data_IF_274706073842
#
_entry.id   IF_274706073842
#
_cell.length_a   1.000
_cell.length_b   1.000
_cell.length_c   1.000
_cell.angle_alpha   90.00
_cell.angle_beta   90.00
_cell.angle_gamma   90.00
#
_symmetry.space_group_name_H-M   'P 1'
#
loop_
_entity.id
_entity.type
_entity.pdbx_description
1 polymer ?
#
# COMPACT_ATOMS: atom_id res chain seq x y z
N UNK A 1 -32.60 3.29 -4.31
CA UNK A 1 -31.96 3.20 -3.32
C UNK A 1 -30.73 2.04 -4.31
N UNK A 2 -30.97 1.15 -4.91
CA UNK A 2 -30.59 0.03 -6.14
C UNK A 2 -29.96 1.11 -6.80
N UNK A 3 -30.61 2.49 -7.39
CA UNK A 3 -30.68 3.16 -7.97
C UNK A 3 -29.45 4.13 -7.76
N UNK A 4 -29.59 4.94 -6.67
CA UNK A 4 -28.63 5.76 -5.49
C UNK A 4 -27.13 5.35 -5.67
N UNK A 5 -26.65 4.12 -5.42
CA UNK A 5 -25.85 3.09 -5.25
C UNK A 5 -25.22 2.86 -7.14
N UNK A 6 -25.96 2.45 -7.63
CA UNK A 6 -25.29 2.49 -9.32
C UNK A 6 -25.25 3.89 -9.38
N UNK A 7 -25.78 5.26 -9.50
CA UNK A 7 -26.03 6.01 -9.60
C UNK A 7 -24.27 6.84 -9.08
N UNK A 8 -24.08 6.54 -7.98
CA UNK A 8 -23.07 6.52 -7.07
C UNK A 8 -21.64 5.88 -8.03
N UNK A 9 -21.69 4.59 -8.34
CA UNK A 9 -20.51 4.05 -8.67
C UNK A 9 -20.71 4.25 -10.21
N UNK A 10 -21.47 4.77 -11.10
CA UNK A 10 -21.63 5.01 -12.25
C UNK A 10 -21.26 6.60 -12.63
N UNK A 11 -21.21 7.30 -11.43
CA UNK A 11 -20.47 8.52 -11.56
C UNK A 11 -19.25 8.45 -11.24
N UNK A 12 -18.61 7.57 -10.37
CA UNK A 12 -17.48 6.99 -10.10
C UNK A 12 -16.87 6.55 -11.39
N UNK A 13 -17.28 6.13 -11.68
CA UNK A 13 -16.76 4.96 -12.90
C UNK A 13 -16.30 6.04 -14.48
N UNK A 14 -18.01 7.11 -14.77
CA UNK A 14 -17.75 8.14 -15.40
C UNK A 14 -16.30 9.26 -15.23
N UNK A 15 -16.24 9.17 -13.89
CA UNK A 15 -15.52 10.04 -13.33
C UNK A 15 -13.91 10.02 -13.56
N UNK A 16 -13.80 8.51 -13.45
CA UNK A 16 -12.78 7.46 -13.34
C UNK A 16 -12.27 7.70 -15.49
N UNK A 17 -13.80 7.32 -15.68
CA UNK A 17 -13.54 7.30 -17.34
C UNK A 17 -13.00 8.77 -17.92
N UNK A 18 -13.78 9.72 -17.25
CA UNK A 18 -12.76 10.75 -18.00
C UNK A 18 -11.77 11.28 -17.90
N UNK A 19 -11.27 11.13 -16.33
CA UNK A 19 -9.68 11.04 -16.27
C UNK A 19 -8.72 10.31 -17.27
N UNK A 20 -9.08 9.20 -17.16
CA UNK A 20 -8.87 8.59 -18.23
C UNK A 20 -8.67 9.32 -19.68
N UNK A 21 -9.68 8.89 -20.20
CA UNK A 21 -10.16 9.32 -21.71
C UNK A 21 -9.26 10.91 -21.75
N UNK A 22 -9.25 12.14 -20.67
CA UNK A 22 -8.86 12.94 -20.91
C UNK A 22 -7.10 12.92 -20.98
N UNK A 23 -6.51 12.27 -20.34
CA UNK A 23 -4.45 11.77 -20.68
C UNK A 23 -4.52 12.80 -19.12
N UNK A 24 -5.74 12.55 -18.60
CA UNK A 24 -5.38 13.85 -17.26
C UNK A 24 -4.22 12.87 -16.19
N UNK A 25 -4.83 11.57 -16.32
CA UNK A 25 -3.28 10.53 -15.21
C UNK A 25 -2.66 10.29 -16.15
N UNK A 26 -2.08 10.84 -17.26
CA UNK A 26 -0.69 10.41 -17.92
C UNK A 26 0.39 11.88 -17.70
N UNK A 27 -0.50 12.66 -18.21
CA UNK A 27 -0.10 14.31 -17.64
C UNK A 27 0.63 14.15 -16.25
N UNK A 28 -0.61 13.82 -15.21
CA UNK A 28 -0.39 13.86 -13.63
C UNK A 28 0.99 12.80 -13.54
N UNK A 29 1.07 11.95 -14.08
CA UNK A 29 2.29 10.91 -14.07
C UNK A 29 3.43 11.47 -14.37
N UNK A 30 3.99 11.42 -16.11
CA UNK A 30 4.91 12.59 -16.44
C UNK A 30 5.26 13.84 -15.58
N UNK A 31 4.49 14.71 -15.13
CA UNK A 31 4.56 16.05 -13.94
C UNK A 31 5.73 15.05 -13.13
N UNK A 32 4.76 14.23 -12.35
CA UNK A 32 5.37 13.57 -10.98
C UNK A 32 6.96 12.88 -11.58
N UNK A 33 6.82 12.04 -12.66
CA UNK A 33 7.88 11.55 -12.83
C UNK A 33 9.11 12.42 -13.07
N UNK A 34 8.73 13.79 -13.70
CA UNK A 34 9.99 15.00 -14.14
C UNK A 34 10.12 15.63 -12.68
N UNK A 35 9.12 15.98 -11.40
CA UNK A 35 10.14 15.87 -10.61
C UNK A 35 10.78 14.96 -9.63
N UNK A 36 10.37 13.89 -9.83
CA UNK A 36 11.38 12.55 -9.34
C UNK A 36 12.54 12.82 -9.69
N UNK A 37 12.69 13.04 -11.07
CA UNK A 37 13.88 13.40 -11.66
C UNK A 37 15.14 14.31 -11.06
N UNK A 38 14.16 15.62 -10.96
CA UNK A 38 14.62 17.16 -10.35
C UNK A 38 15.18 17.03 -9.03
N UNK A 39 14.46 16.44 -7.79
CA UNK A 39 14.85 16.02 -7.05
C UNK A 39 15.92 15.37 -6.57
N UNK A 40 15.81 13.78 -7.04
CA UNK A 40 17.49 12.94 -6.94
C UNK A 40 18.50 13.30 -8.03
N UNK A 41 18.61 15.16 -9.05
CA UNK A 41 19.18 15.52 -9.23
C UNK A 41 19.84 16.49 -7.83
N UNK A 42 18.92 17.30 -7.57
CA UNK A 42 19.44 18.39 -6.19
C UNK A 42 19.38 17.62 -5.22
N UNK A 43 19.43 16.19 -4.46
CA UNK A 43 20.00 15.01 -3.57
C UNK A 43 21.33 15.18 -3.87
N UNK A 44 21.73 14.74 -5.32
CA UNK A 44 23.25 14.71 -5.42
C UNK A 44 24.30 16.38 -5.82
N UNK A 45 23.79 17.10 -6.05
CA UNK A 45 24.13 18.49 -5.83
C UNK A 45 24.25 18.71 -4.22
N UNK A 46 23.36 18.68 -3.50
CA UNK A 46 23.27 19.28 -1.82
C UNK A 46 24.70 18.46 -0.91
N UNK A 47 25.35 17.11 -1.64
CA UNK A 47 26.52 16.51 -1.15
C UNK A 47 26.93 17.22 -1.36
N UNK A 48 27.58 17.61 -3.11
CA UNK A 48 28.62 18.19 -3.59
C UNK A 48 29.29 19.39 -3.26
N UNK A 49 28.34 20.30 -2.22
CA UNK A 49 28.17 21.72 -2.10
C UNK A 49 29.48 21.98 -1.00
N UNK A 50 29.69 21.12 0.18
CA UNK A 50 30.25 21.34 0.91
C UNK A 50 29.92 22.63 1.93
N UNK A 51 28.63 23.07 2.06
CA UNK A 51 28.08 24.46 2.19
C UNK A 51 27.64 24.14 4.11
N UNK A 52 27.78 24.93 4.88
CA UNK A 52 27.31 25.12 5.81
C UNK A 52 25.63 24.89 5.75
N UNK A 53 24.73 23.79 6.04
CA UNK A 53 23.42 23.56 6.14
C UNK A 53 23.23 22.68 4.89
N UNK A 54 24.33 22.42 4.37
CA UNK A 54 24.08 21.18 3.19
C UNK A 54 23.56 19.79 3.58
N UNK A 55 23.47 19.31 4.61
CA UNK A 55 22.93 18.12 5.40
C UNK A 55 21.30 18.84 6.26
N UNK A 56 20.69 19.86 6.05
CA UNK A 56 19.68 20.25 6.70
C UNK A 56 18.91 20.16 5.33
N UNK A 57 19.40 20.94 4.25
CA UNK A 57 19.12 21.33 3.22
C UNK A 57 18.73 19.41 2.14
N UNK A 58 19.74 18.79 2.38
CA UNK A 58 19.77 17.40 1.80
C UNK A 58 18.86 16.60 2.39
N UNK A 59 18.27 16.72 3.86
CA UNK A 59 17.36 15.79 4.63
C UNK A 59 15.88 16.43 4.23
N UNK A 60 15.73 17.71 4.06
CA UNK A 60 14.42 18.36 3.61
C UNK A 60 14.33 17.87 1.97
N UNK A 61 15.29 17.99 1.35
CA UNK A 61 15.10 17.58 -0.42
C UNK A 61 14.78 16.15 -0.29
N UNK A 62 15.71 15.14 0.74
CA UNK A 62 14.83 13.52 1.54
C UNK A 62 13.09 13.57 1.78
N UNK A 63 13.19 14.39 2.28
CA UNK A 63 11.55 14.63 3.01
C UNK A 63 10.44 14.61 1.81
N UNK A 64 11.00 16.06 1.14
CA UNK A 64 10.31 16.29 0.07
C UNK A 64 9.89 15.17 -1.12
N UNK A 65 11.02 14.64 -1.51
CA UNK A 65 10.75 13.40 -2.54
C UNK A 65 10.05 12.73 -2.16
N UNK A 66 10.46 11.81 -1.04
CA UNK A 66 9.77 11.15 -0.16
C UNK A 66 7.89 11.06 -0.20
N UNK A 67 7.59 12.39 0.33
CA UNK A 67 6.16 13.30 0.24
C UNK A 67 6.04 13.21 -1.49
N UNK A 68 6.46 13.33 -2.77
CA UNK A 68 6.15 13.65 -3.53
C UNK A 68 6.17 12.13 -3.92
N UNK A 69 6.63 11.43 -3.95
CA UNK A 69 6.77 10.28 -4.60
C UNK A 69 5.38 9.16 -4.10
N UNK A 70 5.14 9.87 -2.67
CA UNK A 70 3.77 8.62 -2.15
C UNK A 70 2.84 9.63 -2.96
N UNK A 71 2.79 10.84 -3.56
CA UNK A 71 1.85 10.99 -4.39
C UNK A 71 1.37 11.23 -5.56
N UNK A 72 2.61 10.75 -6.65
CA UNK A 72 2.65 9.90 -7.71
C UNK A 72 1.89 8.49 -8.04
N UNK A 73 1.12 7.49 -8.85
CA UNK A 73 0.40 6.47 -8.77
C UNK A 73 1.20 5.19 -8.05
N UNK A 74 1.47 4.27 -7.94
CA UNK A 74 1.76 3.79 -6.86
C UNK A 74 1.22 2.64 -6.57
N UNK A 75 1.38 1.23 -5.61
CA UNK A 75 0.80 0.22 -5.07
C UNK A 75 0.71 0.43 -3.78
N UNK A 76 1.27 1.10 -2.75
CA UNK A 76 1.00 0.84 -1.94
C UNK A 76 0.42 1.94 -0.88
N UNK A 77 0.39 2.82 -1.35
CA UNK A 77 -1.28 3.74 -1.38
C UNK A 77 -2.30 3.32 -1.65
N UNK A 78 -2.30 2.19 -2.88
CA UNK A 78 -3.70 2.12 -3.70
C UNK A 78 -4.38 0.78 -2.39
N UNK A 79 -2.92 0.01 -2.24
CA UNK A 79 -3.32 -1.12 -1.52
C UNK A 79 -3.68 -1.30 -0.06
N UNK A 80 -3.05 0.60 0.66
CA UNK A 80 -3.37 0.83 1.73
C UNK A 80 -4.54 1.06 1.74
N UNK A 81 -5.01 2.21 0.61
CA UNK A 81 -6.36 2.68 0.77
C UNK A 81 -7.39 1.64 0.11
N UNK A 82 -7.35 0.60 -0.33
CA UNK A 82 -8.17 -0.80 -0.63
C UNK A 82 -8.35 -1.70 0.68
N UNK A 83 -7.11 -1.61 1.01
CA UNK A 83 -7.15 -2.54 2.44
C UNK A 83 -8.35 -2.04 3.30
N UNK A 84 -8.23 -0.39 3.69
CA UNK A 84 -8.61 0.06 4.89
C UNK A 84 -10.02 0.30 4.42
N UNK A 85 -10.20 0.36 3.09
CA UNK A 85 -11.86 0.63 2.90
C UNK A 85 -12.36 -0.79 2.51
N UNK A 86 -11.93 -1.99 2.81
CA UNK A 86 -12.00 -3.45 2.67
C UNK A 86 -12.74 -3.63 4.01
N UNK A 87 -11.31 -3.44 4.70
CA UNK A 87 -11.36 -4.34 6.24
C UNK A 87 -11.91 -3.53 7.60
N UNK A 88 -12.42 -4.01 8.14
CA UNK A 88 -13.07 -3.25 9.42
C UNK A 88 -11.57 -2.90 10.62
N UNK A 89 -10.83 -2.38 10.00
CA UNK A 89 -9.68 -1.99 10.71
C UNK A 89 -9.97 -0.51 11.52
N UNK A 90 -9.63 -0.45 12.92
CA UNK A 90 -9.59 1.18 13.57
C UNK A 90 -8.70 1.66 12.93
N UNK A 91 -8.78 2.81 13.02
CA UNK A 91 -8.13 4.09 12.19
C UNK A 91 -7.08 4.33 13.21
N UNK A 92 -6.49 4.20 14.09
CA UNK A 92 -5.00 4.47 14.95
C UNK A 92 -4.31 3.02 14.15
N UNK A 93 -4.91 1.74 13.93
CA UNK A 93 -4.11 0.80 13.37
C UNK A 93 -3.53 0.76 12.17
N UNK A 94 -4.99 1.53 11.23
CA UNK A 94 -4.97 1.61 9.53
C UNK A 94 -3.42 2.92 9.16
N UNK A 95 -3.53 3.68 10.50
CA UNK A 95 -2.34 4.48 10.52
C UNK A 95 -0.85 3.85 11.08
N UNK A 96 -1.14 3.05 12.05
CA UNK A 96 0.19 2.49 12.19
C UNK A 96 0.72 1.62 11.00
N UNK A 97 -0.24 0.91 10.70
CA UNK A 97 -0.34 0.13 9.51
C UNK A 97 0.63 0.90 8.16
N UNK A 98 0.19 2.11 7.99
CA UNK A 98 1.31 3.08 6.81
C UNK A 98 2.43 3.22 7.28
N UNK A 99 2.68 3.41 8.64
CA UNK A 99 3.97 4.37 9.28
C UNK A 99 4.71 2.67 9.37
N UNK A 100 4.52 1.94 9.55
CA UNK A 100 5.23 0.49 9.74
C UNK A 100 5.40 0.10 8.53
N UNK A 101 4.89 0.16 7.51
CA UNK A 101 5.10 -0.04 6.22
C UNK A 101 5.99 1.02 5.18
N UNK A 102 5.82 2.38 5.57
CA UNK A 102 6.89 3.20 4.95
C UNK A 102 8.02 3.49 5.55
N UNK A 103 7.97 2.63 6.90
CA UNK A 103 10.02 2.74 7.35
C UNK A 103 10.10 1.70 6.62
N UNK A 104 9.37 0.44 6.82
CA UNK A 104 9.95 -1.14 6.43
C UNK A 104 10.62 -0.81 5.44
N UNK A 105 9.68 0.26 4.39
CA UNK A 105 10.83 0.02 2.66
C UNK A 105 11.85 0.73 3.05
N UNK A 106 12.14 1.39 3.84
CA UNK A 106 13.04 2.73 4.49
C UNK A 106 14.51 1.70 4.64
N UNK A 107 13.96 0.79 5.83
CA UNK A 107 14.89 -0.75 6.30
C UNK A 107 14.74 -1.61 5.38
N UNK A 108 14.36 -1.97 4.29
CA UNK A 108 14.70 -2.97 3.09
C UNK A 108 15.40 -2.26 2.37
N UNK A 109 15.67 -0.68 2.09
CA UNK A 109 16.55 0.25 1.29
C UNK A 109 17.98 -0.16 1.75
N UNK A 110 18.10 0.60 2.98
CA UNK A 110 19.09 0.40 3.41
C UNK A 110 19.91 -0.91 4.04
N UNK A 111 18.91 -2.12 4.10
CA UNK A 111 19.38 -3.40 3.92
C UNK A 111 20.03 -4.09 2.85
N UNK A 112 19.49 -4.06 1.44
CA UNK A 112 19.32 -4.28 0.13
C UNK A 112 20.75 -3.81 -0.73
N UNK A 113 20.97 -2.16 -0.29
CA UNK A 113 22.23 -1.55 -0.43
C UNK A 113 23.28 -1.76 0.21
N UNK A 114 23.31 -2.00 2.00
CA UNK A 114 24.43 -2.18 2.28
C UNK A 114 25.09 -3.55 2.06
N UNK A 115 24.19 -4.79 2.18
CA UNK A 115 24.38 -5.91 1.48
C UNK A 115 25.34 -6.18 0.19
N UNK A 116 23.95 -5.34 -0.67
CA UNK A 116 24.55 -5.31 -2.34
C UNK A 116 26.12 -4.34 -2.34
N UNK A 117 26.49 -3.88 -1.39
CA UNK A 117 27.90 -2.98 -1.14
C UNK A 117 28.85 -3.77 -0.76
N UNK A 118 28.44 -4.50 0.71
CA UNK A 118 29.28 -6.20 0.75
C UNK A 118 29.34 -6.94 -0.16
N UNK A 119 28.36 -7.43 -0.99
CA UNK A 119 28.73 -8.72 -1.42
C UNK A 119 29.31 -8.20 -3.15
N UNK A 120 28.88 -7.34 -4.00
CA UNK A 120 29.41 -6.37 -5.27
C UNK A 120 30.01 -5.25 -5.19
N UNK A 121 30.83 -5.29 -3.76
CA UNK A 121 32.02 -3.52 -3.72
C UNK A 121 31.21 -2.32 -4.56
N UNK A 122 29.63 -2.20 -3.94
CA UNK A 122 28.98 -1.03 -4.30
C UNK A 122 28.87 -1.16 -6.02
N UNK A 123 28.76 -1.61 -6.73
CA UNK A 123 28.42 -1.85 -7.97
C UNK A 123 27.06 -1.27 -8.01
N UNK A 124 26.51 -0.43 -8.85
CA UNK A 124 24.96 0.28 -8.55
C UNK A 124 24.13 -0.64 -9.50
N UNK A 125 24.36 -1.00 -10.38
CA UNK A 125 24.01 -1.80 -11.13
C UNK A 125 22.84 -3.57 -10.74
N UNK A 126 24.08 -3.69 -10.36
CA UNK A 126 24.52 -5.32 -9.10
C UNK A 126 23.28 -5.03 -8.39
N UNK A 127 23.06 -3.70 -7.52
CA UNK A 127 22.59 -3.65 -6.19
C UNK A 127 21.02 -3.15 -6.89
N UNK A 128 20.61 -2.41 -8.02
CA UNK A 128 19.37 -2.78 -8.74
C UNK A 128 19.17 -3.56 -9.46
N UNK A 129 19.94 -4.70 -9.73
CA UNK A 129 19.35 -5.76 -10.20
C UNK A 129 18.74 -6.78 -9.21
N UNK A 130 19.66 -6.89 -7.73
CA UNK A 130 19.40 -7.36 -6.49
C UNK A 130 18.01 -6.80 -6.26
N UNK A 131 17.57 -5.53 -6.24
CA UNK A 131 16.18 -5.22 -5.95
C UNK A 131 15.53 -5.62 -6.29
N UNK A 132 15.81 -5.39 -7.74
CA UNK A 132 14.61 -5.64 -8.63
C UNK A 132 14.09 -7.18 -8.89
N UNK A 133 14.96 -8.59 -8.66
CA UNK A 133 14.56 -9.37 -8.12
C UNK A 133 13.78 -9.69 -7.03
N UNK A 134 13.25 -8.77 -5.74
CA UNK A 134 12.67 -8.84 -4.64
C UNK A 134 11.15 -8.30 -5.46
N UNK A 135 11.09 -7.61 -6.90
CA UNK A 135 9.84 -7.40 -7.52
C UNK A 135 8.84 -8.32 -7.54
N UNK A 136 9.33 -9.60 -8.08
CA UNK A 136 7.95 -10.59 -8.71
C UNK A 136 7.92 -10.98 -7.19
N UNK A 137 8.15 -10.65 -5.93
CA UNK A 137 7.89 -11.56 -4.20
C UNK A 137 7.05 -10.72 -3.65
N UNK A 138 7.02 -9.26 -3.86
CA UNK A 138 6.30 -8.43 -3.64
C UNK A 138 4.87 -8.31 -3.98
N UNK A 139 5.22 -8.46 -5.87
CA UNK A 139 3.99 -8.79 -6.21
C UNK A 139 2.58 -9.71 -5.81
N UNK A 140 4.01 -10.93 -5.83
CA UNK A 140 3.05 -12.36 -5.51
C UNK A 140 2.20 -11.44 -4.20
N UNK A 141 3.12 -11.46 -2.90
CA UNK A 141 2.21 -10.81 -1.66
C UNK A 141 0.87 -9.92 -2.02
N UNK A 142 0.94 -9.08 -2.68
CA UNK A 142 0.14 -8.04 -3.28
C UNK A 142 -1.30 -8.94 -3.34
N UNK A 143 -0.95 -9.88 -4.61
CA UNK A 143 -1.45 -10.72 -5.56
C UNK A 143 -2.45 -11.56 -4.74
N UNK A 144 -1.81 -12.19 -3.73
CA UNK A 144 -2.11 -12.82 -2.80
C UNK A 144 -3.01 -12.50 -1.57
N UNK A 145 -2.41 -11.27 -0.85
CA UNK A 145 -3.99 -10.82 -0.13
C UNK A 145 -4.63 -10.48 -1.32
N UNK A 146 -4.86 -9.78 -2.27
CA UNK A 146 -6.21 -9.40 -2.81
C UNK A 146 -6.82 -10.47 -3.07
N UNK A 147 -6.21 -11.63 -3.46
CA UNK A 147 -7.13 -12.78 -3.67
C UNK A 147 -8.06 -13.41 -2.32
N UNK A 148 -7.25 -13.02 -1.21
CA UNK A 148 -7.99 -13.56 -0.29
C UNK A 148 -8.93 -12.75 0.67
N UNK A 149 -8.90 -11.10 0.11
CA UNK A 149 -9.92 -10.07 0.36
C UNK A 149 -10.94 -10.71 -0.45
N UNK A 150 -10.95 -11.07 -2.17
CA UNK A 150 -12.11 -11.44 -2.87
C UNK A 150 -13.16 -12.91 -1.96
N UNK A 151 -11.78 -13.59 -1.80
CA UNK A 151 -12.22 -15.17 -1.35
C UNK A 151 -13.00 -14.74 -0.03
N UNK A 152 -13.11 -13.68 1.10
CA UNK A 152 -13.70 -13.60 1.79
C UNK A 152 -15.11 -12.92 1.68
N UNK A 153 -15.06 -12.04 0.88
CA UNK A 153 -16.34 -11.33 0.62
C UNK A 153 -17.38 -12.23 -0.01
N UNK A 154 -16.75 -13.38 -0.82
CA UNK A 154 -17.52 -14.08 -1.69
C UNK A 154 -18.14 -15.43 -0.88
N UNK A 155 -17.30 -15.86 0.43
CA UNK A 155 -17.93 -16.86 1.18
C UNK A 155 -18.70 -16.20 2.27
N UNK A 156 -18.64 -14.80 2.69
CA UNK A 156 -19.77 -13.49 3.17
C UNK A 156 -20.80 -13.69 2.69
N UNK A 157 -21.00 -13.61 1.24
CA UNK A 157 -22.11 -13.69 0.11
C UNK A 157 -23.09 -15.22 0.15
N UNK A 158 -22.20 -15.64 0.51
CA UNK A 158 -22.26 -17.53 0.32
C UNK A 158 -23.20 -17.65 1.17
N UNK A 159 -22.89 -17.33 2.48
CA UNK A 159 -23.30 -17.84 3.86
C UNK A 159 -24.43 -17.08 4.00
N UNK A 160 -24.78 -16.11 3.81
CA UNK A 160 -25.83 -14.97 3.97
C UNK A 160 -26.82 -15.55 3.27
N UNK A 161 -27.10 -16.49 1.87
CA UNK A 161 -27.78 -17.33 1.30
C UNK A 161 -27.95 -18.77 1.76
N UNK A 162 -27.43 -18.75 3.03
CA UNK A 162 -27.96 -20.19 3.67
C UNK A 162 -28.76 -20.39 4.74
N UNK A 163 -28.86 -18.85 5.21
CA UNK A 163 -30.15 -19.01 6.31
C UNK A 163 -31.63 -18.44 6.04
N UNK A 164 -31.66 -20.21 5.77
CA UNK A 164 -32.96 -20.51 5.85
C UNK A 164 -33.63 -21.47 7.06
N UNK A 165 -34.57 -20.87 7.46
CA UNK A 165 -35.00 -20.80 9.17
C UNK A 165 -34.73 -22.50 10.09
N UNK A 166 -33.90 -21.92 10.55
CA UNK A 166 -34.38 -23.34 11.47
C UNK A 166 -35.08 -22.24 12.52
N UNK A 167 -36.24 -23.04 12.85
CA UNK A 167 -37.53 -22.93 13.73
C UNK A 167 -36.67 -23.23 15.24
N UNK A 168 -36.14 -22.76 16.34
CA UNK A 168 -35.90 -23.18 17.16
C UNK A 168 -37.24 -23.70 18.27
N UNK A 169 -36.86 -25.08 18.36
CA UNK A 169 -37.76 -25.71 19.78
C UNK A 169 -37.08 -25.51 20.71
N UNK A 170 -37.91 -25.87 21.79
CA UNK A 170 -37.11 -25.67 23.00
C UNK A 170 -36.67 -27.03 23.73
N UNK A 171 -36.25 -27.44 22.62
CA UNK A 171 -35.38 -28.20 23.54
C UNK A 171 -33.86 -28.85 22.69
N UNK A 172 -32.77 -28.19 22.87
CA UNK A 172 -31.52 -28.91 21.94
C UNK A 172 -30.74 -29.06 23.20
N UNK A 173 -30.34 -29.83 23.71
CA UNK A 173 -29.12 -30.10 24.61
C UNK A 173 -27.72 -30.50 23.96
N UNK A 174 -27.36 -29.33 23.40
CA UNK A 174 -26.48 -29.28 22.69
C UNK A 174 -25.27 -28.62 23.23
N UNK A 175 -23.95 -28.84 23.87
CA UNK A 175 -23.22 -28.37 24.30
C UNK A 175 -22.42 -27.44 23.68
N UNK A 176 -22.40 -26.18 24.52
CA UNK A 176 -21.51 -25.32 23.38
C UNK A 176 -20.18 -25.25 22.88
N UNK A 177 -19.79 -25.80 22.47
CA UNK A 177 -18.02 -25.51 22.12
C UNK A 177 -17.85 -23.97 22.32
N UNK A 178 -17.09 -23.42 23.55
CA UNK A 178 -16.61 -22.46 23.45
C UNK A 178 -15.81 -21.87 21.98
N UNK A 179 -16.69 -21.53 21.24
CA UNK A 179 -16.38 -20.63 19.56
C UNK A 179 -15.04 -19.34 20.30
N UNK A 180 -13.82 -19.30 19.96
CA UNK A 180 -12.86 -18.53 20.21
C UNK A 180 -13.86 -17.26 20.09
N UNK A 181 -13.28 -16.24 20.68
CA UNK A 181 -14.18 -15.06 20.85
C UNK A 181 -14.24 -14.15 19.33
N UNK A 182 -15.06 -13.96 18.55
CA UNK A 182 -15.06 -13.88 17.27
C UNK A 182 -13.80 -12.25 17.15
N UNK A 183 -13.81 -11.48 17.91
CA UNK A 183 -12.46 -10.35 17.95
C UNK A 183 -11.26 -11.29 18.17
N UNK A 184 -10.94 -12.22 18.53
CA UNK A 184 -9.40 -13.33 19.00
C UNK A 184 -9.21 -13.68 17.61
N UNK A 185 -10.54 -13.95 16.77
CA UNK A 185 -10.13 -14.54 15.81
C UNK A 185 -9.94 -13.63 14.43
N UNK A 186 -10.50 -12.77 14.36
CA UNK A 186 -10.38 -11.37 13.58
C UNK A 186 -8.95 -10.82 14.18
N UNK A 187 -8.72 -10.39 15.00
CA UNK A 187 -7.32 -10.05 15.68
C UNK A 187 -6.49 -11.07 15.34
N UNK A 188 -6.11 -12.31 15.11
CA UNK A 188 -5.43 -13.53 14.86
C UNK A 188 -5.04 -13.30 13.36
N UNK A 189 -6.04 -13.33 12.40
CA UNK A 189 -6.12 -13.00 11.33
C UNK A 189 -5.23 -11.50 10.69
N UNK A 190 -5.98 -10.38 11.25
CA UNK A 190 -5.70 -9.39 10.96
C UNK A 190 -4.23 -9.10 10.87
N UNK A 191 -3.17 -10.02 11.61
CA UNK A 191 -1.83 -9.24 11.68
C UNK A 191 -1.50 -10.39 10.76
N UNK A 192 -1.75 -11.45 10.18
CA UNK A 192 -1.19 -12.61 8.87
C UNK A 192 -0.87 -11.51 7.62
N UNK A 193 -2.50 -10.36 7.92
CA UNK A 193 -2.91 -10.17 6.59
C UNK A 193 -1.97 -8.49 6.45
N UNK A 194 -2.02 -8.15 7.74
CA UNK A 194 -1.14 -6.95 8.19
C UNK A 194 0.07 -7.19 7.87
N UNK A 195 0.85 -8.29 8.08
CA UNK A 195 2.03 -9.09 7.69
C UNK A 195 2.50 -9.46 6.29
N UNK A 196 1.33 -9.75 5.71
CA UNK A 196 1.76 -9.86 4.44
C UNK A 196 1.41 -8.64 2.95
N UNK A 197 0.76 -7.55 3.64
CA UNK A 197 0.71 -5.85 3.58
C UNK A 197 1.91 -5.48 3.56
N UNK A 198 2.75 -5.64 4.76
CA UNK A 198 3.87 -4.79 5.38
C UNK A 198 5.04 -5.36 4.09
N UNK A 199 4.79 -6.75 4.16
CA UNK A 199 5.78 -7.57 3.15
C UNK A 199 5.62 -6.92 1.87
N UNK A 200 4.29 -7.23 1.66
CA UNK A 200 4.32 -6.91 -0.14
C UNK A 200 4.85 -5.68 -0.83
N UNK A 201 4.52 -4.45 0.58
CA UNK A 201 4.59 -3.50 -0.15
C UNK A 201 5.95 -2.77 0.49
N UNK A 202 6.66 -3.52 1.21
CA UNK A 202 8.10 -2.98 2.09
C UNK A 202 9.03 -3.49 1.09
N UNK A 203 9.15 -4.79 0.88
CA UNK A 203 10.05 -5.60 -0.17
C UNK A 203 10.71 -5.17 -1.45
N UNK A 204 9.69 -4.23 -2.47
CA UNK A 204 10.30 -3.38 -3.24
C UNK A 204 10.80 -2.22 -2.28
N UNK A 205 11.98 -1.64 -2.16
CA UNK A 205 12.62 -0.38 -2.30
C UNK A 205 12.56 0.38 -3.42
N UNK A 206 12.19 1.79 -2.95
CA UNK A 206 12.06 2.68 -3.93
C UNK A 206 13.31 3.11 -4.20
N UNK A 207 13.63 3.02 -6.09
CA UNK A 207 14.58 3.26 -6.60
C UNK A 207 15.52 4.78 -6.13
N UNK A 208 14.75 5.84 -5.92
CA UNK A 208 15.12 6.94 -5.01
C UNK A 208 16.16 6.50 -4.01
N UNK A 209 15.68 5.87 -2.87
CA UNK A 209 16.63 5.19 -2.09
C UNK A 209 17.53 4.73 -2.19
N UNK A 210 17.97 3.75 -3.00
CA UNK A 210 18.88 3.16 -3.33
C UNK A 210 20.01 4.01 -4.04
N UNK A 211 19.72 4.59 -4.91
CA UNK A 211 20.43 5.63 -5.34
C UNK A 211 20.90 6.99 -4.30
N UNK A 212 20.21 7.19 -3.26
CA UNK A 212 20.46 8.26 -2.72
C UNK A 212 21.73 7.21 -1.28
N UNK A 213 21.41 5.73 -0.72
CA UNK A 213 22.56 5.29 0.29
C UNK A 213 23.57 4.82 -0.82
N UNK A 214 23.49 4.59 -2.09
CA UNK A 214 24.88 4.13 -2.86
C UNK A 214 25.77 5.63 -3.13
N UNK A 215 24.96 6.65 -3.29
CA UNK A 215 26.03 7.73 -3.93
C UNK A 215 26.15 8.49 -2.22
N UNK A 216 25.69 8.38 -0.95
CA UNK A 216 26.31 9.04 0.43
C UNK A 216 27.29 7.87 0.53
N UNK A 217 27.03 6.45 0.11
CA UNK A 217 28.20 5.66 0.32
C UNK A 217 29.85 5.75 -0.08
N UNK A 218 28.95 6.34 -1.47
CA UNK A 218 30.48 6.75 -2.63
C UNK A 218 31.13 7.93 -1.92
N UNK A 219 30.70 8.78 -1.37
CA UNK A 219 31.20 10.06 -0.47
C UNK A 219 31.48 9.52 0.76
N UNK A 220 31.67 8.60 1.83
CA UNK A 220 31.76 7.94 3.04
C UNK A 220 30.68 8.79 3.65
N UNK A 221 29.41 8.99 3.46
CA UNK A 221 28.71 9.93 3.87
C UNK A 221 27.45 8.78 4.36
N UNK A 222 27.89 7.53 4.84
CA UNK A 222 26.96 6.36 5.32
C UNK A 222 25.78 6.81 6.14
N UNK A 223 25.79 7.36 7.23
CA UNK A 223 25.16 8.12 8.70
C UNK A 223 24.22 8.80 7.56
N UNK A 224 24.67 9.78 7.47
CA UNK A 224 23.65 10.46 6.35
C UNK A 224 22.74 10.07 5.13
N UNK A 225 23.43 9.60 4.33
CA UNK A 225 22.56 8.53 3.97
C UNK A 225 21.46 7.56 4.24
N UNK A 226 21.30 7.01 5.19
CA UNK A 226 20.39 6.37 6.22
C UNK A 226 19.42 6.99 7.12
N UNK A 227 19.87 8.50 7.71
CA UNK A 227 19.46 8.87 7.65
C UNK A 227 18.61 9.62 6.71
N UNK A 228 18.59 10.04 5.51
CA UNK A 228 17.99 10.62 4.45
C UNK A 228 16.90 9.70 3.76
N UNK A 229 17.07 8.45 4.15
CA UNK A 229 16.29 7.45 3.63
C UNK A 229 15.03 7.11 4.82
N UNK A 230 15.27 7.22 6.18
CA UNK A 230 14.13 7.23 6.94
C UNK A 230 13.63 8.33 7.09
N UNK A 231 13.76 9.85 6.26
CA UNK A 231 13.28 10.60 6.39
C UNK A 231 12.40 10.87 5.38
N UNK A 232 13.05 10.67 4.04
CA UNK A 232 12.22 9.67 2.59
C UNK A 232 11.08 9.38 3.30
N UNK A 233 11.29 8.41 4.21
CA UNK A 233 10.21 7.09 4.70
C UNK A 233 8.79 7.68 5.51
N UNK A 234 9.26 8.87 6.58
CA UNK A 234 8.52 9.96 7.32
C UNK A 234 7.74 10.38 5.81
N UNK A 235 8.13 11.52 4.95
CA UNK A 235 7.78 12.14 3.91
C UNK A 235 6.42 11.40 3.41
N UNK A 236 6.98 9.89 2.88
CA UNK A 236 6.17 8.75 2.51
C UNK A 236 4.62 8.64 3.43
N UNK A 237 5.47 7.91 4.78
CA UNK A 237 4.30 7.94 5.76
C UNK A 237 3.20 9.01 6.01
N UNK A 238 3.62 10.16 5.64
CA UNK A 238 2.37 10.98 5.65
C UNK A 238 1.88 10.93 4.82
N UNK A 239 1.81 11.21 3.83
CA UNK A 239 0.95 10.78 1.92
C UNK A 239 -0.35 9.78 2.87
N UNK A 240 0.71 8.33 2.88
CA UNK A 240 0.23 7.16 2.70
C UNK A 240 -1.24 7.02 4.36
N UNK A 241 -0.59 7.67 5.50
CA UNK A 241 -1.49 8.19 6.72
C UNK A 241 -2.78 8.91 6.20
N UNK A 242 -2.13 9.57 5.06
CA UNK A 242 -3.66 10.45 5.00
C UNK A 242 -4.68 9.47 4.12
N UNK A 243 -4.17 9.22 3.15
CA UNK A 243 -4.67 7.75 2.36
C UNK A 243 -5.64 7.05 3.18
N UNK A 244 -4.82 6.08 4.33
CA UNK A 244 -5.28 5.47 5.40
C UNK A 244 -6.83 6.15 6.05
N UNK A 245 -6.36 7.31 6.43
CA UNK A 245 -7.52 8.54 6.99
C UNK A 245 -8.80 8.52 6.11
N UNK A 246 -8.61 8.74 4.94
CA UNK A 246 -9.23 9.23 3.96
C UNK A 246 -10.35 8.11 3.84
N UNK A 247 -9.44 6.95 3.72
CA UNK A 247 -10.13 5.45 3.55
C UNK A 247 -10.97 4.86 4.85
N UNK A 248 -10.56 5.25 6.12
CA UNK A 248 -11.28 4.70 7.00
C UNK A 248 -12.91 5.81 7.39
N UNK A 249 -12.87 6.60 6.85
CA UNK A 249 -13.35 8.20 6.50
C UNK A 249 -14.52 7.63 6.46
N UNK A 250 -13.82 7.51 4.36
CA UNK A 250 -14.76 7.46 3.79
C UNK A 250 -15.79 5.81 3.93
N UNK A 251 -14.94 5.02 4.66
CA UNK A 251 -16.01 3.33 5.09
C UNK A 251 -17.23 3.63 6.38
N UNK A 252 -16.39 4.40 7.18
CA UNK A 252 -17.25 4.90 8.50
C UNK A 252 -18.49 6.21 8.01
N UNK A 253 -18.27 6.68 7.19
CA UNK A 253 -19.26 7.68 6.41
C UNK A 253 -20.45 6.96 5.37
N UNK A 254 -19.60 5.54 4.80
CA UNK A 254 -20.87 4.76 4.29
C UNK A 254 -21.69 4.10 5.40
N UNK A 255 -21.29 3.46 6.61
CA UNK A 255 -21.69 2.65 7.51
C UNK A 255 -22.70 3.40 7.68
N UNK A 256 -22.76 5.19 8.56
CA UNK A 256 -23.13 5.70 8.85
C UNK A 256 -24.39 5.93 8.24
N UNK A 257 -24.32 6.14 6.62
CA UNK A 257 -25.50 6.65 5.76
C UNK A 257 -26.23 5.52 5.78
N UNK A 258 -26.03 4.45 5.83
CA UNK A 258 -26.76 3.32 5.67
C UNK A 258 -27.52 2.21 6.65
N UNK A 259 -27.74 2.20 8.18
CA UNK A 259 -28.52 1.72 9.21
C UNK A 259 -29.44 1.24 9.01
N UNK A 260 -30.68 2.17 8.16
CA UNK A 260 -32.07 1.78 8.08
C UNK A 260 -32.02 1.39 6.91
N UNK A 261 -31.73 0.19 6.57
CA UNK A 261 -31.36 -0.64 5.67
C UNK A 261 -31.39 -1.96 5.35
N UNK A 262 -30.56 -2.58 6.94
CA UNK A 262 -30.09 -4.16 6.91
C UNK A 262 -29.08 -4.72 6.01
N UNK A 263 -28.89 -3.86 5.19
CA UNK A 263 -27.93 -4.31 4.04
C UNK A 263 -26.48 -4.10 4.09
N UNK A 264 -26.23 -3.43 5.05
CA UNK A 264 -24.84 -3.21 5.63
C UNK A 264 -23.25 -4.10 5.22
N UNK A 265 -23.62 -5.60 5.50
CA UNK A 265 -23.05 -6.52 5.25
C UNK A 265 -22.97 -6.82 3.96
N UNK A 266 -23.97 -7.00 3.09
CA UNK A 266 -23.79 -7.00 1.48
C UNK A 266 -22.70 -6.26 0.92
N UNK A 267 -23.15 -4.76 1.47
CA UNK A 267 -22.18 -3.77 0.64
C UNK A 267 -20.53 -3.50 1.01
N UNK A 268 -20.43 -4.32 2.36
CA UNK A 268 -19.00 -4.27 3.08
C UNK A 268 -18.28 -5.35 2.06
N UNK A 269 -19.28 -6.48 1.65
CA UNK A 269 -18.77 -7.75 0.98
C UNK A 269 -18.46 -7.60 -0.68
N UNK A 270 -19.40 -6.39 -1.27
CA UNK A 270 -19.09 -6.16 -2.47
C UNK A 270 -17.77 -5.23 -2.52
N UNK A 271 -17.41 -4.03 -1.49
CA UNK A 271 -16.50 -3.57 -1.43
C UNK A 271 -15.07 -4.11 -1.28
N UNK A 272 -15.09 -5.49 -0.30
CA UNK A 272 -14.00 -6.00 -0.42
C UNK A 272 -13.92 -7.24 -1.75
N UNK A 273 -14.73 -7.43 -2.46
CA UNK A 273 -15.06 -8.16 -3.77
C UNK A 273 -13.87 -7.15 -4.80
N UNK A 274 -15.08 -5.87 -4.76
CA UNK A 274 -14.32 -4.82 -5.88
C UNK A 274 -13.03 -4.69 -5.09
N UNK A 275 -12.58 -3.96 -4.29
CA UNK A 275 -11.23 -3.23 -4.31
C UNK A 275 -9.98 -4.85 -4.19
N UNK A 276 -10.32 -5.88 -3.48
CA UNK A 276 -9.27 -7.10 -3.77
C UNK A 276 -9.40 -7.79 -5.21
N UNK A 277 -10.73 -7.37 -6.15
CA UNK A 277 -10.35 -8.26 -7.44
C UNK A 277 -9.48 -6.81 -7.76
N UNK A 278 -9.11 -5.71 -7.96
CA UNK A 278 -9.36 -4.53 -8.18
C UNK A 278 -7.22 -4.83 -8.21
N UNK A 279 -6.82 -4.92 -6.91
CA UNK A 279 -5.61 -4.80 -6.14
C UNK A 279 -4.77 -6.15 -6.86
N UNK A 280 -5.52 -7.41 -6.89
CA UNK A 280 -5.00 -8.62 -7.70
C UNK A 280 -5.09 -8.45 -8.97
N UNK A 281 -5.51 -8.00 -10.01
CA UNK A 281 -5.74 -7.67 -10.95
C UNK A 281 -4.32 -6.78 -11.35
N UNK A 282 -4.21 -5.65 -10.52
CA UNK A 282 -3.20 -4.81 -10.92
C UNK A 282 -2.09 -5.16 -10.40
N UNK A 283 -1.83 -6.15 -9.47
CA UNK A 283 -0.35 -6.73 -8.74
C UNK A 283 0.10 -7.64 -10.15
N UNK A 284 -1.03 -8.58 -10.51
CA UNK A 284 -1.03 -10.06 -11.61
C UNK A 284 -0.23 -8.98 -12.46
N UNK A 285 -1.22 -7.75 -13.32
CA UNK A 285 -0.85 -7.30 -14.51
C UNK A 285 0.61 -6.96 -14.24
N UNK A 286 1.10 -6.07 -12.90
CA UNK A 286 2.48 -5.77 -12.87
C UNK A 286 3.56 -7.25 -12.90
N UNK A 287 3.28 -8.25 -12.29
CA UNK A 287 3.72 -9.81 -12.14
C UNK A 287 4.00 -9.87 -13.84
N UNK A 288 3.22 -10.15 -14.80
CA UNK A 288 3.51 -10.42 -16.04
C UNK A 288 3.72 -9.39 -16.85
N UNK A 289 4.04 -7.88 -16.35
CA UNK A 289 5.33 -7.40 -17.69
C UNK A 289 6.53 -7.64 -17.07
N UNK A 290 6.52 -7.67 -15.53
CA UNK A 290 8.06 -8.33 -15.11
C UNK A 290 8.50 -9.56 -15.77
N UNK A 291 7.82 -10.52 -16.19
CA UNK A 291 7.85 -11.62 -16.82
C UNK A 291 8.28 -11.51 -18.12
N UNK A 292 7.63 -10.97 -18.66
CA UNK A 292 7.43 -10.68 -20.32
C UNK A 292 8.77 -9.34 -20.76
N UNK A 293 8.93 -8.54 -19.77
CA UNK A 293 10.33 -7.58 -20.16
C UNK A 293 11.57 -8.05 -19.45
N UNK A 294 12.15 -9.16 -19.64
CA UNK A 294 13.51 -9.99 -18.56
C UNK A 294 14.32 -8.29 -19.27
N UNK A 295 15.16 -7.86 -18.13
CA UNK A 295 16.09 -6.84 -18.74
C UNK A 295 17.35 -7.20 -19.52
#
# INVERSE_FOLDING_TARGET
>A
MRKAVLIALLALAVAAGLVLWTGLDDRVARMAVGWQRDYQNALARALRGGETGAVTAFLGICFAYGFLHALGPGHGKALIGAYGLATDVPMRRMVSLAAITSLAQATVAVAVVYAGVWIFGGARDRVEGASASLEPFSAAAIAALGIILCWRGFRRLAAGRHRHGHAHSETCGCGHAHVPDAQDVLAARSWREAAALVAGVALRPCTGALFLLILTWRFDLDVIGIAGAYVMGIGTMMVTGLAAVAAVALRRGVHVSLPALGRASVIASLAEIAFGGLVAIFAIATAFRLVQAPF
#
